data_IF_397511163175
#
_entry.id   IF_397511163175
#
_cell.length_a   1.000
_cell.length_b   1.000
_cell.length_c   1.000
_cell.angle_alpha   90.00
_cell.angle_beta   90.00
_cell.angle_gamma   90.00
#
_symmetry.space_group_name_H-M   'P 1'
#
loop_
_entity.id
_entity.type
_entity.pdbx_description
1 polymer ?
#
# COMPACT_ATOMS: atom_id res chain seq x y z
N UNK A 1 -13.11 7.55 -6.51
CA UNK A 1 -13.78 7.87 -6.77
C UNK A 1 -14.25 6.88 -7.97
N UNK A 2 -15.75 6.94 -7.72
CA UNK A 2 -16.37 4.96 -8.52
C UNK A 2 -16.89 5.65 -10.43
N UNK A 3 -16.91 7.11 -10.66
CA UNK A 3 -17.05 7.12 -12.56
C UNK A 3 -18.29 6.82 -12.22
N UNK A 4 -18.23 5.81 -13.62
CA UNK A 4 -19.54 5.40 -14.58
C UNK A 4 -19.70 4.02 -14.21
N UNK A 5 -18.84 3.38 -13.35
CA UNK A 5 -18.84 1.94 -12.90
C UNK A 5 -20.34 1.77 -11.75
N UNK A 6 -20.67 0.65 -12.24
CA UNK A 6 -22.21 0.87 -11.28
C UNK A 6 -21.57 0.40 -9.74
N UNK A 7 -20.37 0.25 -9.50
CA UNK A 7 -19.66 -0.03 -7.84
C UNK A 7 -18.30 0.14 -8.19
N UNK A 8 -17.90 0.89 -7.03
CA UNK A 8 -16.52 1.00 -6.42
C UNK A 8 -15.67 0.02 -6.21
N UNK A 9 -15.20 -0.24 -6.74
CA UNK A 9 -14.01 -1.82 -6.52
C UNK A 9 -12.89 -1.76 -6.12
N UNK A 10 -12.52 0.08 -5.90
CA UNK A 10 -10.88 -0.12 -5.65
C UNK A 10 -11.05 0.72 -4.41
N UNK A 11 -9.99 0.40 -3.48
CA UNK A 11 -9.72 0.07 -2.24
C UNK A 11 -8.12 0.94 -2.10
N UNK A 12 -7.72 1.68 -1.10
CA UNK A 12 -6.15 1.96 -0.68
C UNK A 12 -5.89 2.24 0.51
N UNK A 13 -4.52 2.39 0.75
CA UNK A 13 -4.21 2.00 1.85
C UNK A 13 -2.92 3.76 2.16
N UNK A 14 -3.18 4.32 3.38
CA UNK A 14 -2.26 5.47 3.71
C UNK A 14 -2.22 5.05 5.59
N UNK A 15 -0.94 4.20 5.30
CA UNK A 15 -0.01 3.98 6.72
C UNK A 15 1.03 5.25 6.66
N UNK A 16 0.95 6.35 7.38
CA UNK A 16 1.57 7.66 7.61
C UNK A 16 2.10 7.50 9.05
N UNK A 17 3.65 7.43 9.14
CA UNK A 17 4.19 7.22 10.84
C UNK A 17 5.21 8.77 10.64
N UNK A 18 5.73 9.16 11.74
CA UNK A 18 6.70 10.47 11.60
C UNK A 18 7.75 9.99 10.72
N UNK A 19 8.24 9.15 10.29
CA UNK A 19 10.04 8.72 9.69
C UNK A 19 9.78 7.79 8.81
N UNK A 20 8.30 7.50 8.18
CA UNK A 20 7.70 6.84 6.77
C UNK A 20 6.54 6.28 6.77
N UNK A 21 6.24 5.77 5.33
CA UNK A 21 4.90 5.78 5.16
C UNK A 21 4.83 4.72 4.14
N UNK A 22 3.83 3.85 3.76
CA UNK A 22 3.21 3.02 2.98
C UNK A 22 1.66 3.46 2.36
N UNK A 23 1.71 3.88 1.19
CA UNK A 23 0.37 3.96 -0.03
C UNK A 23 0.45 2.89 -1.03
N UNK A 24 -0.54 2.70 -1.00
CA UNK A 24 -1.23 1.62 -1.41
C UNK A 24 -2.29 1.93 -2.75
N UNK A 25 -2.43 1.86 -3.40
CA UNK A 25 -3.43 1.52 -4.68
C UNK A 25 -4.35 -0.10 -4.86
N UNK A 26 -5.45 -0.59 -4.65
CA UNK A 26 -5.81 -2.21 -5.16
C UNK A 26 -6.99 -1.75 -5.78
N UNK A 27 -6.67 -2.18 -6.92
CA UNK A 27 -7.84 -1.94 -8.18
C UNK A 27 -8.94 -3.49 -8.16
N UNK A 28 -9.86 -3.37 -7.65
CA UNK A 28 -10.74 -4.85 -7.27
C UNK A 28 -11.50 -4.87 -9.20
N UNK A 29 -11.43 -6.24 -8.53
CA UNK A 29 -12.30 -6.85 -10.02
C UNK A 29 -12.90 -8.23 -9.83
N UNK A 30 -14.86 -8.12 -10.05
CA UNK A 30 -15.04 -9.32 -9.64
C UNK A 30 -15.85 -9.24 -8.31
N UNK A 31 -15.98 -8.35 -7.70
CA UNK A 31 -16.32 -7.35 -6.53
C UNK A 31 -15.36 -6.91 -5.63
N UNK A 32 -15.64 -5.87 -4.35
CA UNK A 32 -14.72 -5.14 -3.60
C UNK A 32 -14.19 -6.30 -2.68
N UNK A 33 -14.62 -7.02 -2.28
CA UNK A 33 -13.88 -7.96 -1.17
C UNK A 33 -12.70 -8.32 -1.35
N UNK A 34 -12.02 -8.39 -2.43
CA UNK A 34 -10.46 -8.63 -2.42
C UNK A 34 -10.16 -7.30 -2.16
N UNK A 35 -9.97 -6.60 -2.91
CA UNK A 35 -9.47 -4.92 -2.47
C UNK A 35 -9.22 -4.65 -1.28
N UNK A 36 -10.74 -4.65 -0.86
CA UNK A 36 -10.75 -4.16 0.64
C UNK A 36 -10.49 -5.06 1.89
N UNK A 37 -9.79 -6.06 1.68
CA UNK A 37 -9.44 -7.42 2.69
C UNK A 37 -8.09 -6.99 2.21
N UNK A 38 -7.13 -6.86 1.20
CA UNK A 38 -5.80 -6.36 1.32
C UNK A 38 -5.48 -4.86 1.55
N UNK A 39 -6.27 -4.26 1.43
CA UNK A 39 -6.02 -2.79 2.12
C UNK A 39 -6.42 -2.55 3.32
N UNK A 40 -7.17 -3.80 4.38
CA UNK A 40 -7.33 -3.99 5.88
C UNK A 40 -6.38 -4.24 6.22
N UNK A 41 -5.73 -5.57 5.81
CA UNK A 41 -5.09 -6.73 5.98
C UNK A 41 -3.34 -5.92 5.97
N UNK A 42 -2.85 -5.13 5.30
CA UNK A 42 -1.60 -4.46 4.95
C UNK A 42 -1.89 -3.66 6.03
N UNK A 43 -2.90 -2.66 6.38
CA UNK A 43 -2.52 -2.03 7.17
C UNK A 43 -2.51 -2.46 9.06
N UNK A 44 -3.37 -3.41 8.96
CA UNK A 44 -3.45 -4.26 10.22
C UNK A 44 -1.37 -4.56 10.24
N UNK A 45 -0.85 -5.05 9.52
CA UNK A 45 -0.01 -5.83 9.79
C UNK A 45 1.07 -4.84 9.81
N UNK A 46 1.06 -3.51 9.07
CA UNK A 46 1.67 -2.94 9.36
C UNK A 46 1.81 -2.03 10.68
N UNK A 47 0.65 -1.65 11.44
CA UNK A 47 0.52 -1.43 12.53
C UNK A 47 1.02 -1.99 13.43
N UNK A 48 1.41 -3.78 13.23
CA UNK A 48 2.23 -4.64 14.05
C UNK A 48 3.65 -4.46 13.90
N UNK A 49 4.18 -4.60 12.49
CA UNK A 49 5.17 -5.39 12.23
C UNK A 49 6.69 -3.56 12.34
N UNK A 50 5.59 -2.41 12.01
CA UNK A 50 6.46 -1.36 11.55
C UNK A 50 6.66 -1.22 9.88
N UNK A 51 7.73 -0.80 9.69
CA UNK A 51 8.44 -0.79 8.42
C UNK A 51 8.98 -1.57 8.12
N UNK A 52 8.82 -2.22 6.63
CA UNK A 52 9.19 -2.98 5.81
C UNK A 52 10.69 -2.50 5.87
N UNK A 53 12.22 -3.31 5.81
CA UNK A 53 13.16 -2.63 5.41
C UNK A 53 13.55 -3.32 4.45
N UNK A 54 12.93 -4.18 3.39
CA UNK A 54 13.92 -4.74 2.27
C UNK A 54 12.22 -4.77 1.28
N UNK A 55 12.51 -4.88 0.37
CA UNK A 55 11.56 -5.47 -1.10
C UNK A 55 11.07 -6.62 -0.89
N UNK A 56 12.20 -7.53 -0.05
CA UNK A 56 11.30 -8.72 -0.27
C UNK A 56 10.64 -9.17 1.12
N UNK A 57 10.38 -8.59 2.18
CA UNK A 57 9.74 -8.25 3.46
C UNK A 57 8.18 -7.46 2.55
N UNK A 58 8.43 -6.71 1.78
CA UNK A 58 7.01 -6.35 1.09
C UNK A 58 6.58 -7.27 -0.16
N UNK A 59 7.39 -7.98 -0.60
CA UNK A 59 6.92 -9.15 -0.82
C UNK A 59 6.48 -10.34 -0.27
N UNK A 60 7.41 -10.61 0.49
CA UNK A 60 6.33 -11.72 1.35
C UNK A 60 5.20 -11.47 1.92
N UNK A 61 5.30 -10.17 2.45
CA UNK A 61 3.72 -9.77 3.13
C UNK A 61 2.76 -10.01 1.99
N UNK A 62 3.05 -9.65 0.73
CA UNK A 62 1.63 -9.46 -0.23
C UNK A 62 1.37 -11.51 -0.92
N UNK A 63 2.48 -11.65 -0.70
CA UNK A 63 2.87 -13.15 -0.79
C UNK A 63 1.60 -14.15 0.34
N UNK A 64 1.81 -13.46 1.59
CA UNK A 64 1.32 -14.16 2.49
C UNK A 64 -0.49 -13.85 2.55
N UNK A 65 -0.62 -12.50 2.29
CA UNK A 65 -1.91 -12.09 2.04
C UNK A 65 -2.63 -12.54 0.90
N UNK A 66 -2.34 -12.71 -0.29
CA UNK A 66 -2.61 -13.61 -1.17
C UNK A 66 -2.83 -14.90 -1.02
N UNK A 67 -2.32 -15.78 -0.15
CA UNK A 67 -2.89 -16.83 0.42
C UNK A 67 -3.63 -17.11 1.10
N UNK A 68 -3.64 -15.41 2.10
CA UNK A 68 -5.12 -15.51 2.99
C UNK A 68 -6.33 -15.36 2.19
N UNK A 69 -6.08 -14.50 0.97
CA UNK A 69 -7.11 -14.45 0.02
C UNK A 69 -7.71 -15.99 0.03
N UNK A 70 -6.63 -16.77 -0.88
CA UNK A 70 -6.67 -18.01 -1.48
C UNK A 70 -7.96 -18.92 -0.84
N UNK A 71 -6.80 -18.74 0.75
CA UNK A 71 -7.67 -19.89 1.71
C UNK A 71 -9.28 -19.48 1.98
N UNK A 72 -9.37 -18.27 1.92
CA UNK A 72 -10.59 -17.38 2.53
C UNK A 72 -11.99 -17.93 1.28
N UNK A 73 -11.31 -18.33 0.48
CA UNK A 73 -12.47 -18.47 -0.85
C UNK A 73 -13.73 -17.56 -1.36
N UNK A 74 -13.12 -16.34 -0.60
CA UNK A 74 -14.08 -15.10 -1.46
C UNK A 74 -13.67 -15.10 -2.87
N UNK A 75 -14.84 -14.93 -3.49
CA UNK A 75 -14.90 -14.30 -4.85
C UNK A 75 -14.16 -13.11 -5.49
N UNK A 76 -13.79 -13.17 -6.48
CA UNK A 76 -12.90 -12.02 -7.44
C UNK A 76 -11.31 -11.75 -7.24
N UNK A 77 -11.13 -10.82 -7.04
CA UNK A 77 -9.45 -10.24 -7.39
C UNK A 77 -9.19 -9.19 -7.00
N UNK A 78 -8.00 -8.76 -7.30
CA UNK A 78 -7.63 -7.01 -7.17
C UNK A 78 -6.54 -7.04 -7.71
N UNK A 79 -5.93 -5.84 -8.67
CA UNK A 79 -4.41 -5.53 -9.01
C UNK A 79 -3.90 -4.81 -7.88
N UNK A 80 -2.68 -4.48 -7.84
CA UNK A 80 -2.34 -3.29 -6.63
C UNK A 80 -0.97 -3.25 -6.83
N UNK A 81 -0.78 -1.57 -6.51
CA UNK A 81 0.45 -1.08 -6.57
C UNK A 81 0.92 -0.11 -5.33
N UNK A 82 1.67 -0.47 -4.91
CA UNK A 82 2.15 0.38 -3.60
C UNK A 82 3.51 0.54 -3.38
N UNK A 83 3.92 1.98 -1.77
CA UNK A 83 5.45 2.13 -2.40
C UNK A 83 5.41 2.36 -0.61
N UNK A 84 6.83 2.18 -0.75
CA UNK A 84 7.37 2.41 1.03
C UNK A 84 8.39 3.64 0.60
N UNK A 85 7.56 5.04 1.53
CA UNK A 85 8.61 5.93 1.38
C UNK A 85 9.04 5.98 3.11
N UNK A 86 10.51 6.64 3.20
CA UNK A 86 11.70 6.61 4.24
C UNK A 86 11.44 8.20 4.28
N UNK A 87 11.50 8.73 5.12
CA UNK A 87 12.16 9.69 5.44
C UNK A 87 13.60 10.25 5.43
N UNK A 88 14.48 11.15 4.77
CA UNK A 88 15.77 11.17 4.67
C UNK A 88 15.96 11.11 6.17
N UNK A 89 17.02 10.32 6.61
CA UNK A 89 17.91 9.75 7.52
C UNK A 89 19.13 11.17 8.05
N UNK A 90 19.18 12.14 7.26
CA UNK A 90 19.48 13.25 7.81
C UNK A 90 19.28 14.38 8.64
N UNK A 91 19.15 14.43 9.38
CA UNK A 91 18.68 15.73 10.71
C UNK A 91 19.18 16.85 9.96
N UNK A 92 18.09 17.11 9.77
CA UNK A 92 17.80 18.56 9.72
C UNK A 92 16.13 19.09 9.05
N UNK A 93 14.88 19.06 9.56
CA UNK A 93 13.84 18.97 9.60
C UNK A 93 13.82 20.83 9.33
N UNK A 94 13.70 21.17 8.53
CA UNK A 94 13.57 22.89 7.86
C UNK A 94 12.50 22.86 7.26
N UNK A 95 11.49 22.80 8.26
CA UNK A 95 10.20 23.17 7.86
C UNK A 95 9.98 24.51 7.43
N UNK A 96 10.37 24.71 5.64
CA UNK A 96 10.46 25.30 5.22
C UNK A 96 8.62 25.35 4.84
N UNK A 97 7.86 26.67 4.91
CA UNK A 97 6.25 26.52 4.18
C UNK A 97 7.30 27.27 2.99
N UNK A 98 7.09 26.87 2.12
CA UNK A 98 7.41 27.62 0.29
C UNK A 98 6.86 26.60 -0.75
N UNK A 99 6.19 27.27 -1.12
CA UNK A 99 5.95 27.12 -2.26
C UNK A 99 6.38 27.41 -3.40
N UNK A 100 6.87 26.04 -4.10
CA UNK A 100 7.96 25.76 -5.57
C UNK A 100 9.43 25.08 -4.95
N UNK A 101 9.98 23.85 -4.80
CA UNK A 101 11.03 23.76 -5.29
C UNK A 101 12.11 22.80 -4.48
N UNK A 102 12.35 21.99 -4.82
CA UNK A 102 13.66 21.26 -4.56
C UNK A 102 13.73 20.68 -2.89
N UNK A 103 13.03 19.53 -2.76
CA UNK A 103 13.31 18.74 -0.73
C UNK A 103 13.60 17.29 -0.77
N UNK A 104 14.61 16.64 -0.18
CA UNK A 104 15.32 15.61 -0.04
C UNK A 104 14.42 14.53 -0.66
N UNK A 105 15.45 13.87 -1.65
CA UNK A 105 14.89 12.87 -2.02
C UNK A 105 14.73 11.14 -0.89
N UNK A 106 13.25 11.19 -0.86
CA UNK A 106 12.89 9.96 -0.48
C UNK A 106 13.49 8.72 -1.25
N UNK A 107 13.74 7.64 -0.28
CA UNK A 107 14.54 6.13 -0.92
C UNK A 107 12.77 5.75 -1.05
N UNK A 108 12.34 5.32 -2.29
CA UNK A 108 11.39 5.11 -3.23
C UNK A 108 11.11 3.40 -3.46
N UNK A 109 10.84 2.32 -2.51
CA UNK A 109 10.51 1.09 -3.15
C UNK A 109 9.05 0.92 -3.76
N UNK A 110 9.08 0.92 -4.85
CA UNK A 110 7.72 0.52 -5.61
C UNK A 110 7.46 -1.14 -6.06
N UNK A 111 6.61 -1.09 -5.75
CA UNK A 111 6.01 -3.08 -6.10
C UNK A 111 4.61 -2.72 -6.90
N UNK A 112 4.60 -3.88 -7.37
CA UNK A 112 3.44 -4.42 -8.39
C UNK A 112 2.91 -5.70 -8.29
N UNK A 113 1.56 -6.09 -8.00
CA UNK A 113 1.42 -7.81 -7.84
C UNK A 113 -0.19 -7.67 -8.49
N UNK A 114 -0.32 -8.79 -8.82
CA UNK A 114 -1.97 -9.17 -8.82
C UNK A 114 -2.15 -10.35 -8.12
N UNK A 115 -3.64 -10.22 -6.93
CA UNK A 115 -4.19 -11.14 -6.41
C UNK A 115 -5.04 -12.13 -7.38
N UNK A 116 -5.43 -13.17 -7.04
CA UNK A 116 -5.95 -14.29 -8.52
C UNK A 116 -7.61 -14.02 -8.10
N UNK A 117 -8.07 -15.08 -8.94
CA UNK A 117 -9.77 -14.52 -9.45
C UNK A 117 -10.14 -15.89 -8.95
#
# INVERSE_FOLDING_TARGET
>A
MQGHRPTMEDAHVIHAEDTWGFFGIFDGHGGDQCSRFISKRISEELGKTGMPDTDKQVTDLACRLDKEVLDSNQPGGSTGTFVVVQAPKTTSPTIRANKHGSGALAELSTQSMEWPV
#
